data_IF_137742094606
#
_entry.id   IF_137742094606
#
_cell.length_a   1.000
_cell.length_b   1.000
_cell.length_c   1.000
_cell.angle_alpha   90.00
_cell.angle_beta   90.00
_cell.angle_gamma   90.00
#
_symmetry.space_group_name_H-M   'P 1'
#
loop_
_entity.id
_entity.type
_entity.pdbx_description
1 polymer ?
#
# COMPACT_ATOMS: atom_id res chain seq x y z
N UNK A 1 43.19 12.29 -4.88
CA UNK A 1 41.62 12.15 -4.22
C UNK A 1 41.79 10.69 -3.28
N UNK A 2 41.87 10.64 -2.10
CA UNK A 2 41.42 9.46 -1.43
C UNK A 2 40.32 8.57 -1.75
N UNK A 3 40.29 7.69 -2.02
CA UNK A 3 39.39 7.24 -2.34
C UNK A 3 38.47 6.60 -1.06
N UNK A 4 37.66 7.53 -0.54
CA UNK A 4 36.90 7.19 0.70
C UNK A 4 36.45 5.21 0.54
N UNK A 5 36.79 4.70 1.17
CA UNK A 5 36.38 3.41 1.61
C UNK A 5 34.82 3.55 1.68
N UNK A 6 33.81 3.10 0.88
CA UNK A 6 32.63 2.62 0.91
C UNK A 6 32.27 1.85 2.54
N UNK A 7 31.17 2.24 3.13
CA UNK A 7 30.60 1.87 4.57
C UNK A 7 30.44 0.52 4.10
N UNK A 8 30.29 -0.11 5.51
CA UNK A 8 29.74 -1.33 5.74
C UNK A 8 28.59 -1.66 5.97
N UNK A 9 27.53 -2.29 5.74
CA UNK A 9 26.01 -2.53 5.87
C UNK A 9 26.02 -3.59 6.81
N UNK A 10 25.90 -3.92 8.05
CA UNK A 10 25.13 -4.89 8.58
C UNK A 10 23.96 -5.27 9.33
N UNK A 11 23.03 -6.14 9.52
CA UNK A 11 21.91 -6.64 9.45
C UNK A 11 21.48 -7.43 10.73
N UNK A 12 20.74 -7.55 11.56
CA UNK A 12 20.20 -8.23 12.52
C UNK A 12 18.54 -7.95 12.57
N UNK A 13 18.22 -9.24 12.83
CA UNK A 13 16.60 -9.28 13.00
C UNK A 13 15.92 -9.56 14.66
N UNK A 14 15.39 -9.28 14.82
CA UNK A 14 14.35 -9.36 16.57
C UNK A 14 12.98 -10.11 16.46
N UNK A 15 13.06 -11.02 16.51
CA UNK A 15 11.07 -11.33 16.44
C UNK A 15 11.06 -12.30 17.75
N UNK A 16 10.00 -12.58 18.82
CA UNK A 16 9.51 -12.54 19.84
C UNK A 16 8.32 -11.73 19.85
N UNK A 17 7.74 -12.12 21.44
CA UNK A 17 7.21 -11.38 22.38
C UNK A 17 7.99 -9.85 22.40
N UNK A 18 6.89 -9.09 23.41
CA UNK A 18 7.35 -7.93 23.89
C UNK A 18 8.21 -8.13 24.74
N UNK A 19 8.31 -9.00 25.78
CA UNK A 19 9.01 -9.09 26.92
C UNK A 19 10.62 -9.40 25.88
N UNK A 20 10.87 -10.57 25.86
CA UNK A 20 11.96 -11.37 25.10
C UNK A 20 12.68 -10.21 24.23
N UNK A 21 11.86 -9.22 23.16
CA UNK A 21 12.72 -8.05 22.55
C UNK A 21 13.07 -7.26 23.71
N UNK A 22 12.57 -6.77 24.64
CA UNK A 22 12.69 -6.09 26.09
C UNK A 22 14.07 -6.51 26.78
N UNK A 23 14.35 -7.64 26.97
CA UNK A 23 15.30 -9.04 27.32
C UNK A 23 16.53 -8.85 26.56
N UNK A 24 16.11 -9.05 25.74
CA UNK A 24 17.61 -8.74 24.41
C UNK A 24 17.74 -7.95 24.46
N UNK A 25 17.23 -6.47 24.11
CA UNK A 25 18.24 -5.45 24.05
C UNK A 25 18.54 -4.34 25.23
N UNK A 26 18.45 -4.65 26.71
CA UNK A 26 19.01 -5.02 28.28
C UNK A 26 20.18 -5.52 28.15
N UNK A 27 20.37 -6.76 27.50
CA UNK A 27 21.47 -7.48 27.66
C UNK A 27 22.16 -7.42 26.61
N UNK A 28 21.94 -7.03 24.82
CA UNK A 28 22.47 -6.42 24.23
C UNK A 28 22.61 -5.28 23.46
N UNK A 29 23.96 -4.76 22.65
CA UNK A 29 24.40 -3.39 22.03
C UNK A 29 23.93 -3.42 20.71
N UNK A 30 24.96 -2.85 20.00
CA UNK A 30 25.33 -2.62 18.53
C UNK A 30 26.78 -3.23 18.20
N UNK A 31 27.18 -3.30 19.37
CA UNK A 31 28.72 -4.11 19.45
C UNK A 31 28.26 -5.51 19.32
N UNK A 32 27.57 -6.22 20.59
CA UNK A 32 27.20 -7.44 21.32
C UNK A 32 26.44 -8.43 20.36
N UNK A 33 25.23 -7.52 19.64
CA UNK A 33 24.73 -8.01 18.80
C UNK A 33 25.28 -8.42 17.60
N UNK A 34 24.84 -10.21 17.63
CA UNK A 34 25.36 -10.55 16.04
C UNK A 34 24.54 -9.96 14.82
N UNK A 35 25.51 -10.01 13.97
CA UNK A 35 25.02 -9.10 12.60
C UNK A 35 25.80 -10.20 11.46
N UNK A 36 24.70 -9.84 10.74
CA UNK A 36 25.15 -10.07 9.20
C UNK A 36 25.49 -9.20 8.29
N UNK A 37 27.04 -9.29 7.71
CA UNK A 37 27.26 -8.24 6.65
C UNK A 37 26.72 -8.35 5.41
N UNK A 38 25.93 -7.40 4.91
CA UNK A 38 25.16 -7.02 3.69
C UNK A 38 25.98 -6.43 2.79
N UNK A 39 25.65 -7.03 1.55
CA UNK A 39 26.45 -6.28 0.26
C UNK A 39 25.24 -6.18 -0.81
N UNK A 40 24.39 -4.87 -0.37
CA UNK A 40 23.43 -4.24 -1.33
C UNK A 40 23.98 -3.99 -2.48
N UNK A 41 23.54 -4.87 -3.81
CA UNK A 41 23.32 -4.68 -5.41
C UNK A 41 22.62 -3.84 -5.57
N UNK A 42 22.96 -3.41 -6.96
CA UNK A 42 22.01 -2.28 -7.38
C UNK A 42 21.12 -3.79 -8.62
N UNK A 43 19.83 -3.68 -8.98
CA UNK A 43 19.13 -1.94 -8.69
C UNK A 43 18.38 -2.06 -7.34
N UNK A 44 18.18 -2.86 -6.68
CA UNK A 44 17.21 -2.86 -5.27
C UNK A 44 17.91 -2.37 -4.15
N UNK A 45 19.36 -2.42 -4.05
CA UNK A 45 20.24 -2.04 -2.88
C UNK A 45 19.33 -2.54 -1.53
N UNK A 46 19.37 -4.00 -1.74
CA UNK A 46 18.38 -4.42 -0.13
C UNK A 46 19.03 -4.67 1.05
N UNK A 47 18.45 -3.85 2.43
CA UNK A 47 18.94 -4.02 3.09
C UNK A 47 18.38 -5.07 4.34
N UNK A 48 18.01 -6.09 3.43
CA UNK A 48 17.80 -7.39 4.26
C UNK A 48 18.36 -8.15 3.48
N UNK A 49 18.37 -9.91 3.82
CA UNK A 49 19.49 -10.92 3.20
C UNK A 49 18.08 -11.31 2.55
N UNK A 50 18.87 -11.67 1.13
CA UNK A 50 17.92 -11.88 0.18
C UNK A 50 19.17 -12.98 -0.77
N UNK A 51 18.40 -14.20 -0.83
CA UNK A 51 19.19 -15.14 -1.58
C UNK A 51 19.07 -15.04 -3.24
N UNK A 52 20.42 -14.65 -4.11
CA UNK A 52 20.35 -14.37 -5.09
C UNK A 52 20.93 -15.61 -5.99
N UNK A 53 21.11 -16.92 -5.26
CA UNK A 53 21.52 -17.79 -5.59
C UNK A 53 21.02 -18.32 -7.61
N UNK A 54 19.74 -18.03 -7.32
CA UNK A 54 19.08 -18.27 -8.74
C UNK A 54 18.95 -17.35 -9.51
N UNK A 55 19.45 -15.99 -9.65
CA UNK A 55 18.77 -14.70 -9.95
C UNK A 55 19.46 -14.65 -11.64
N UNK A 56 20.50 -15.20 -11.91
CA UNK A 56 20.93 -15.63 -12.98
C UNK A 56 20.04 -16.46 -13.67
N UNK A 57 19.58 -17.26 -13.58
CA UNK A 57 18.63 -18.39 -14.02
C UNK A 57 16.98 -17.39 -14.29
N UNK A 58 16.80 -17.03 -13.14
CA UNK A 58 15.38 -15.99 -13.05
C UNK A 58 15.20 -15.17 -14.16
N UNK A 59 16.68 -14.19 -14.38
CA UNK A 59 16.70 -13.46 -15.63
C UNK A 59 16.64 -13.67 -16.38
N UNK A 60 17.03 -14.83 -16.87
CA UNK A 60 16.91 -15.77 -18.38
C UNK A 60 15.12 -15.95 -18.76
N UNK A 61 14.13 -15.42 -18.14
CA UNK A 61 12.96 -15.84 -18.30
C UNK A 61 12.57 -14.14 -18.94
N UNK A 62 11.31 -14.31 -19.43
CA UNK A 62 10.62 -12.93 -19.97
C UNK A 62 10.00 -12.12 -18.78
N UNK A 63 10.16 -11.25 -18.59
CA UNK A 63 9.48 -10.46 -18.02
C UNK A 63 8.19 -10.18 -18.26
N UNK A 64 6.87 -10.39 -17.49
CA UNK A 64 5.52 -9.91 -17.82
C UNK A 64 5.32 -8.80 -18.45
N UNK A 65 6.25 -7.75 -18.07
CA UNK A 65 6.11 -5.89 -18.75
C UNK A 65 5.94 -6.31 -20.24
N UNK A 66 6.97 -7.53 -20.69
CA UNK A 66 7.33 -7.62 -22.21
C UNK A 66 6.09 -8.78 -22.27
N UNK A 67 5.77 -9.80 -21.83
CA UNK A 67 4.75 -10.85 -22.36
C UNK A 67 3.14 -10.02 -22.36
N UNK A 68 2.78 -9.21 -21.54
CA UNK A 68 1.49 -8.52 -21.43
C UNK A 68 1.45 -7.14 -21.89
N UNK A 69 0.76 -6.71 -22.91
CA UNK A 69 1.26 -5.35 -23.66
C UNK A 69 0.32 -4.40 -22.64
N UNK A 70 -0.43 -4.89 -22.19
CA UNK A 70 -1.07 -4.21 -20.95
C UNK A 70 -1.21 -4.46 -19.77
N UNK A 71 -1.33 -3.87 -18.36
CA UNK A 71 -1.02 -3.99 -17.51
C UNK A 71 -1.47 -2.86 -16.49
N UNK A 72 -2.29 -3.72 -15.40
CA UNK A 72 -2.50 -2.22 -14.79
C UNK A 72 -2.82 -2.86 -13.36
N UNK A 73 -2.60 -1.86 -12.12
CA UNK A 73 -2.75 -2.66 -10.65
C UNK A 73 -4.66 -2.55 -10.47
N UNK A 74 -4.46 -3.09 -9.96
CA UNK A 74 -6.07 -3.75 -9.12
C UNK A 74 -6.61 -2.03 -8.71
N UNK A 75 -8.03 -2.06 -9.16
CA UNK A 75 -9.33 -0.67 -9.08
C UNK A 75 -8.60 -0.52 -7.64
N UNK A 76 -8.46 0.89 -7.37
CA UNK A 76 -8.44 1.87 -6.47
C UNK A 76 -9.34 2.95 -6.09
N UNK A 77 -10.51 2.91 -5.06
CA UNK A 77 -11.32 3.77 -5.05
C UNK A 77 -11.27 5.08 -4.30
N UNK A 78 -9.88 4.77 -3.17
CA UNK A 78 -9.66 5.77 -1.92
C UNK A 78 -10.56 5.68 -1.09
N UNK A 79 -12.14 5.32 -1.69
CA UNK A 79 -13.14 5.77 -0.65
C UNK A 79 -14.42 4.54 -0.62
N UNK A 80 -13.42 3.16 -0.14
CA UNK A 80 -14.29 1.94 -0.02
C UNK A 80 -15.33 1.74 0.41
N UNK A 81 -15.71 2.82 2.32
CA UNK A 81 -16.50 2.50 2.41
C UNK A 81 -18.05 3.30 1.94
N UNK A 82 -17.67 4.41 1.02
CA UNK A 82 -18.66 5.15 0.13
C UNK A 82 -19.14 4.13 -1.02
N UNK A 83 -18.25 3.55 -2.11
CA UNK A 83 -18.19 2.73 -2.79
C UNK A 83 -18.12 1.61 -3.35
N UNK A 84 -17.75 0.81 -2.27
CA UNK A 84 -17.76 -0.97 -2.11
C UNK A 84 -18.57 -1.44 -1.30
N UNK A 85 -18.83 -2.24 -1.78
CA UNK A 85 -20.27 -3.31 -0.78
C UNK A 85 -20.81 -4.60 -1.22
N UNK A 86 -20.61 -5.33 -0.68
CA UNK A 86 -21.21 -6.67 -1.05
C UNK A 86 -22.84 -6.97 -1.86
N UNK A 87 -23.29 -5.58 -1.29
CA UNK A 87 -24.99 -5.84 -1.79
C UNK A 87 -25.05 -4.63 -2.61
N UNK A 88 -25.39 -4.65 -4.06
CA UNK A 88 -25.77 -2.85 -4.90
C UNK A 88 -26.45 -1.94 -4.14
N UNK A 89 -27.98 -2.32 -3.46
CA UNK A 89 -28.55 -1.27 -2.66
C UNK A 89 -27.61 -0.95 -1.89
N UNK A 90 -26.83 -1.73 -0.60
CA UNK A 90 -26.11 -0.98 0.44
C UNK A 90 -25.58 0.25 -0.47
N UNK A 91 -24.37 -0.03 -1.44
CA UNK A 91 -23.70 0.92 -2.38
C UNK A 91 -24.55 1.91 -3.18
N UNK A 92 -25.73 1.79 -3.57
CA UNK A 92 -27.11 2.12 -3.66
C UNK A 92 -27.17 3.95 -3.04
N UNK A 93 -28.00 2.53 -1.29
CA UNK A 93 -28.26 4.02 -0.25
C UNK A 93 -26.85 4.70 -0.18
N UNK A 94 -25.71 4.43 0.19
CA UNK A 94 -25.28 5.39 0.27
C UNK A 94 -24.80 6.23 -0.48
N UNK A 95 -24.62 5.95 -1.75
CA UNK A 95 -24.89 6.49 -3.03
C UNK A 95 -25.71 8.16 -2.88
N UNK A 96 -27.26 7.38 -2.39
CA UNK A 96 -28.39 8.35 -2.42
C UNK A 96 -28.43 9.12 -1.28
N UNK A 97 -27.36 8.64 -0.39
CA UNK A 97 -27.38 9.93 1.01
C UNK A 97 -26.08 10.69 0.23
N UNK A 98 -24.66 10.37 -0.17
CA UNK A 98 -24.15 11.46 -0.93
C UNK A 98 -24.34 12.18 -1.98
N UNK A 99 -25.17 11.83 -2.23
CA UNK A 99 -26.07 12.90 -3.46
C UNK A 99 -27.24 13.65 -3.15
N UNK A 100 -27.61 13.09 -2.02
CA UNK A 100 -29.39 14.27 -1.62
C UNK A 100 -28.45 15.48 -1.39
N UNK A 101 -29.63 15.97 -0.82
CA UNK A 101 -29.70 16.89 0.17
C UNK A 101 -29.51 17.17 1.54
N UNK A 102 -28.68 15.88 2.15
CA UNK A 102 -27.95 16.63 3.61
C UNK A 102 -26.57 17.15 3.46
N UNK A 103 -27.07 17.82 4.68
CA UNK A 103 -25.85 18.91 5.01
C UNK A 103 -24.42 17.90 4.77
N UNK A 104 -23.10 18.66 4.80
CA UNK A 104 -22.19 17.59 4.89
C UNK A 104 -21.59 17.07 5.48
N UNK A 105 -21.97 18.19 6.97
CA UNK A 105 -21.14 17.31 8.71
C UNK A 105 -21.88 15.67 8.67
N UNK A 106 -23.34 15.58 8.42
CA UNK A 106 -23.84 14.08 8.36
C UNK A 106 -22.93 13.23 7.45
N UNK A 107 -22.89 13.59 6.18
CA UNK A 107 -22.11 12.95 5.12
C UNK A 107 -20.57 12.77 5.38
N UNK A 108 -19.97 13.37 6.32
CA UNK A 108 -18.53 13.44 7.12
C UNK A 108 -18.59 11.64 8.08
N UNK A 109 -19.77 11.35 8.47
CA UNK A 109 -19.67 10.25 8.99
C UNK A 109 -19.35 9.02 8.09
N UNK A 110 -19.77 9.36 7.12
CA UNK A 110 -18.93 8.21 5.86
C UNK A 110 -17.89 8.07 6.49
N UNK A 111 -16.94 8.93 7.03
CA UNK A 111 -15.53 9.16 7.41
C UNK A 111 -14.49 9.54 5.85
N UNK A 112 -15.59 10.49 5.23
CA UNK A 112 -14.91 11.43 4.26
C UNK A 112 -14.48 12.10 4.71
N UNK A 113 -12.88 12.40 4.06
CA UNK A 113 -12.08 13.50 5.03
C UNK A 113 -11.52 14.59 2.91
N UNK A 114 -11.44 15.63 3.09
CA UNK A 114 -10.75 16.86 2.30
C UNK A 114 -9.28 16.14 2.11
N UNK A 115 -8.71 16.20 0.76
CA UNK A 115 -7.69 15.83 0.83
C UNK A 115 -7.08 17.35 -0.36
N UNK A 116 -5.76 17.77 -0.73
CA UNK A 116 -5.65 18.62 -1.31
C UNK A 116 -6.04 18.16 -2.79
N UNK A 117 -6.39 17.22 -3.61
CA UNK A 117 -6.88 17.55 -4.81
C UNK A 117 -8.54 16.93 -4.87
N UNK A 118 -8.69 16.84 -3.84
CA UNK A 118 -10.48 16.08 -3.66
C UNK A 118 -11.01 16.80 -2.57
N UNK A 119 -12.28 17.53 -2.62
CA UNK A 119 -13.04 18.73 -1.61
C UNK A 119 -14.74 17.66 -2.17
N UNK A 120 -15.39 17.54 -0.70
CA UNK A 120 -16.37 16.90 -0.45
C UNK A 120 -17.03 17.36 -1.28
N UNK A 121 -17.52 18.47 -0.68
CA UNK A 121 -18.41 20.15 -1.41
C UNK A 121 -18.57 19.57 -3.21
N UNK A 122 -17.02 19.96 -3.56
CA UNK A 122 -17.02 19.86 -5.29
C UNK A 122 -17.50 18.41 -5.71
N UNK A 123 -16.96 17.64 -5.08
CA UNK A 123 -17.38 16.07 -5.39
C UNK A 123 -18.95 15.87 -5.25
N UNK A 124 -19.78 16.25 -4.67
CA UNK A 124 -21.63 16.60 -4.64
C UNK A 124 -21.67 16.80 -5.72
N UNK A 125 -21.02 18.52 -5.73
CA UNK A 125 -21.99 19.00 -7.24
C UNK A 125 -21.40 18.80 -8.33
N UNK A 126 -20.49 17.77 -8.02
CA UNK A 126 -20.36 17.86 -9.65
C UNK A 126 -20.78 15.93 -10.20
N UNK A 127 -21.41 15.46 -9.06
CA UNK A 127 -21.75 13.89 -9.20
C UNK A 127 -23.37 14.04 -9.05
N UNK A 128 -23.94 12.93 -10.37
CA UNK A 128 -25.51 12.70 -10.25
C UNK A 128 -25.48 11.34 -9.81
N UNK A 129 -26.77 10.83 -9.72
CA UNK A 129 -26.90 9.43 -9.04
C UNK A 129 -27.24 8.79 -10.06
N UNK A 130 -28.03 9.04 -11.14
CA UNK A 130 -28.28 8.49 -12.39
C UNK A 130 -26.91 7.96 -13.38
N UNK A 131 -26.10 8.67 -12.90
CA UNK A 131 -24.70 8.76 -13.93
C UNK A 131 -24.03 7.51 -13.07
N UNK A 132 -24.11 7.33 -11.52
CA UNK A 132 -23.17 6.62 -10.41
C UNK A 132 -23.92 5.04 -11.08
N UNK A 133 -25.45 4.85 -10.97
CA UNK A 133 -26.30 3.79 -11.24
C UNK A 133 -25.73 2.86 -12.45
N UNK A 134 -25.44 3.73 -13.33
CA UNK A 134 -25.28 2.84 -14.73
C UNK A 134 -23.71 2.56 -14.63
N UNK A 135 -22.97 3.14 -13.45
CA UNK A 135 -21.06 2.79 -13.43
C UNK A 135 -20.86 2.17 -12.00
N UNK A 136 -21.85 0.74 -11.52
CA UNK A 136 -21.71 0.08 -10.84
C UNK A 136 -21.65 -1.32 -11.41
N UNK A 137 -20.45 -2.15 -10.73
CA UNK A 137 -19.58 -3.29 -11.60
C UNK A 137 -19.37 -4.03 -10.13
N UNK A 138 -19.77 -5.83 -10.50
CA UNK A 138 -19.22 -6.52 -9.42
C UNK A 138 -17.89 -6.50 -9.82
N UNK A 139 -16.86 -6.68 -8.93
CA UNK A 139 -15.29 -6.61 -9.06
C UNK A 139 -15.45 -7.53 -7.60
N UNK A 140 -13.84 -8.30 -7.67
CA UNK A 140 -12.91 -9.11 -7.02
C UNK A 140 -12.85 -7.96 -5.98
N UNK A 141 -13.81 -8.36 -4.56
CA UNK A 141 -13.16 -7.85 -2.58
C UNK A 141 -12.60 -8.67 -2.50
N UNK A 142 -11.54 -8.39 -1.03
CA UNK A 142 -11.08 -9.43 -0.62
C UNK A 142 -12.40 -10.52 0.44
#
# INVERSE_FOLDING_TARGET
MSKKKLAKVFYADLWGTREEKFRFLEDHDISTTPRQELRPTAPYHFFVPRDFSLQAEYEKFWKLTKIFREWASGVKTHRDRLLVGFNKGEVLQRLTVFTGNLPSEFIRKLRLRDTRDWKLEEARKRTKLEELKEKLYPYAYR
#
